data_IF_608459766481
#
_entry.id   IF_608459766481
#
_cell.length_a   1.000
_cell.length_b   1.000
_cell.length_c   1.000
_cell.angle_alpha   90.00
_cell.angle_beta   90.00
_cell.angle_gamma   90.00
#
_symmetry.space_group_name_H-M   'P 1'
#
loop_
_entity.id
_entity.type
_entity.pdbx_description
1 polymer ?
#
# COMPACT_ATOMS: atom_id res chain seq x y z
N UNK A 1 -0.77 44.77 -23.65
CA UNK A 1 1.07 44.15 -23.61
C UNK A 1 0.91 44.22 -22.02
N UNK A 2 0.53 43.38 -21.39
CA UNK A 2 0.60 43.16 -19.40
C UNK A 2 1.72 42.00 -19.30
N UNK A 3 2.40 41.99 -19.39
CA UNK A 3 3.09 40.24 -18.70
C UNK A 3 4.45 40.59 -17.71
N UNK A 4 4.30 41.72 -17.58
CA UNK A 4 5.99 41.99 -16.85
C UNK A 4 4.96 42.02 -14.97
N UNK A 5 4.08 42.17 -14.44
CA UNK A 5 3.66 42.62 -13.41
C UNK A 5 3.07 41.44 -13.12
N UNK A 6 3.53 40.22 -13.74
CA UNK A 6 3.04 38.76 -13.30
C UNK A 6 3.42 38.17 -12.13
N UNK A 7 4.87 37.64 -12.55
CA UNK A 7 6.01 37.02 -11.88
C UNK A 7 6.35 37.06 -10.22
N UNK A 8 7.05 38.72 -10.17
CA UNK A 8 7.32 39.35 -8.96
C UNK A 8 6.35 39.47 -8.12
N UNK A 9 4.90 39.95 -8.33
CA UNK A 9 3.76 39.97 -7.57
C UNK A 9 3.64 38.64 -6.72
N UNK A 10 3.59 37.25 -7.54
CA UNK A 10 3.43 36.07 -7.13
C UNK A 10 4.48 35.44 -6.22
N UNK A 11 5.49 35.14 -6.68
CA UNK A 11 6.49 35.37 -5.96
C UNK A 11 6.98 36.25 -4.54
N UNK A 12 6.49 37.74 -4.32
CA UNK A 12 6.40 38.22 -3.29
C UNK A 12 5.29 37.93 -2.43
N UNK A 13 4.23 37.38 -2.83
CA UNK A 13 3.07 36.66 -2.34
C UNK A 13 3.43 35.21 -1.66
N UNK A 14 3.71 34.41 -2.63
CA UNK A 14 4.37 33.21 -2.04
C UNK A 14 5.56 33.71 -1.08
N UNK A 15 6.63 34.45 -0.93
CA UNK A 15 7.63 34.38 -0.10
C UNK A 15 6.67 34.96 1.66
N UNK A 16 6.03 36.11 1.38
CA UNK A 16 4.89 36.74 2.15
C UNK A 16 4.21 35.57 3.20
N UNK A 17 3.99 34.53 2.64
CA UNK A 17 2.75 33.01 2.88
C UNK A 17 4.05 32.68 3.98
N UNK A 18 5.17 32.03 3.40
CA UNK A 18 6.11 31.20 4.01
C UNK A 18 6.52 31.25 5.56
N UNK A 19 6.29 32.81 5.87
CA UNK A 19 6.41 32.53 7.98
C UNK A 19 5.21 31.83 8.43
N UNK A 20 3.80 32.00 7.74
CA UNK A 20 2.52 31.55 8.21
C UNK A 20 2.36 30.24 7.85
N UNK A 21 3.05 29.48 6.11
CA UNK A 21 3.30 28.15 6.47
C UNK A 21 4.04 27.56 7.71
N UNK A 22 5.34 28.17 7.79
CA UNK A 22 6.03 27.77 8.88
C UNK A 22 5.86 27.86 10.28
N UNK A 23 4.64 28.78 10.81
CA UNK A 23 3.91 28.81 12.11
C UNK A 23 2.92 27.72 11.92
N UNK A 24 1.88 27.10 11.13
CA UNK A 24 1.40 25.96 10.71
C UNK A 24 1.86 25.16 10.84
N UNK A 25 2.91 24.59 10.05
CA UNK A 25 3.88 23.38 9.80
C UNK A 25 4.23 23.26 11.54
N UNK A 26 4.89 24.26 12.08
CA UNK A 26 5.49 23.89 13.35
C UNK A 26 4.36 23.60 14.47
N UNK A 27 3.25 24.25 14.18
CA UNK A 27 1.84 23.62 15.36
C UNK A 27 1.21 22.40 15.12
N UNK A 28 1.78 21.99 13.73
CA UNK A 28 1.12 20.73 13.21
C UNK A 28 2.34 19.87 13.99
N UNK A 29 3.72 20.07 14.09
CA UNK A 29 4.21 19.01 14.44
C UNK A 29 4.39 18.96 15.63
N UNK A 30 3.95 20.05 16.77
CA UNK A 30 3.51 20.10 17.93
C UNK A 30 2.35 18.88 18.46
N UNK A 31 1.12 19.23 17.68
CA UNK A 31 -0.20 18.40 17.75
C UNK A 31 0.34 17.03 17.47
N UNK A 32 0.97 16.49 16.44
CA UNK A 32 1.68 15.28 16.27
C UNK A 32 2.73 15.08 17.14
N UNK A 33 3.57 15.62 18.02
CA UNK A 33 4.52 15.00 18.75
C UNK A 33 4.01 14.59 20.14
N UNK A 34 2.71 15.63 20.46
CA UNK A 34 2.10 15.29 21.49
C UNK A 34 0.81 14.40 21.78
N UNK A 35 0.27 13.87 20.62
CA UNK A 35 -0.90 13.36 20.27
C UNK A 35 -0.81 11.96 19.70
N UNK A 36 0.24 12.05 18.82
CA UNK A 36 1.10 10.79 18.18
C UNK A 36 1.52 9.60 18.84
N UNK A 37 1.92 9.94 20.39
CA UNK A 37 2.41 9.03 21.46
C UNK A 37 0.87 8.39 21.96
N UNK A 38 0.21 8.93 22.05
CA UNK A 38 -1.04 8.63 22.90
C UNK A 38 -1.79 7.38 21.70
N UNK A 39 -2.14 8.30 20.32
CA UNK A 39 -2.71 7.24 19.61
C UNK A 39 -1.88 6.07 18.97
N UNK A 40 -0.45 6.34 18.71
CA UNK A 40 0.58 4.92 18.89
C UNK A 40 0.04 3.84 19.76
N UNK A 41 -0.08 4.56 20.74
CA UNK A 41 -0.17 3.59 21.97
C UNK A 41 -1.65 2.62 22.34
N UNK A 42 -2.40 3.36 21.69
CA UNK A 42 -4.03 3.14 21.67
C UNK A 42 -3.68 2.09 20.75
N UNK A 43 -3.45 2.20 19.39
CA UNK A 43 -3.67 1.34 17.84
C UNK A 43 -2.62 -0.40 18.52
N UNK A 44 -1.29 0.62 18.81
CA UNK A 44 -0.39 -0.79 19.15
C UNK A 44 -1.16 -2.10 20.57
N UNK A 45 -1.45 -1.17 21.60
CA UNK A 45 -1.39 -1.93 22.83
C UNK A 45 -2.62 -2.52 22.30
N UNK A 46 -3.42 -2.06 21.72
CA UNK A 46 -4.90 -2.52 20.82
C UNK A 46 -5.05 -3.62 20.33
N UNK A 47 -4.58 -3.36 19.19
CA UNK A 47 -4.60 -4.19 17.94
C UNK A 47 -3.83 -5.45 18.64
N UNK A 48 -2.58 -5.68 19.01
CA UNK A 48 -1.78 -6.17 19.84
C UNK A 48 -2.11 -7.36 21.07
N UNK A 49 -2.95 -6.42 21.48
CA UNK A 49 -3.94 -7.19 22.63
C UNK A 49 -5.27 -8.16 21.99
N UNK A 50 -5.53 -7.80 21.01
CA UNK A 50 -6.80 -8.46 20.37
C UNK A 50 -5.82 -9.55 19.64
N UNK A 51 -4.92 -9.59 18.56
CA UNK A 51 -4.26 -10.21 17.78
C UNK A 51 -3.64 -11.52 18.53
N UNK A 52 -3.01 -11.08 19.74
CA UNK A 52 -2.62 -12.03 20.94
C UNK A 52 -3.56 -12.89 21.71
N UNK A 53 -4.78 -11.84 22.15
CA UNK A 53 -5.76 -12.55 22.42
C UNK A 53 -6.55 -13.89 22.25
N UNK A 54 -7.32 -13.42 20.56
CA UNK A 54 -7.40 -14.22 19.98
C UNK A 54 -6.54 -15.53 19.06
N UNK A 55 -5.32 -15.57 19.00
CA UNK A 55 -4.62 -16.18 18.24
C UNK A 55 -4.81 -17.48 18.17
N UNK A 56 -5.28 -17.76 19.61
CA UNK A 56 -5.28 -19.31 19.49
C UNK A 56 -6.48 -19.76 19.39
N UNK A 57 -7.69 -18.90 19.38
CA UNK A 57 -8.90 -19.40 18.96
C UNK A 57 -9.09 -19.47 17.31
N UNK A 58 -8.07 -18.07 16.59
CA UNK A 58 -7.90 -18.58 15.38
C UNK A 58 -7.55 -19.87 14.71
N UNK A 59 -6.30 -20.56 15.07
CA UNK A 59 -5.34 -21.45 14.81
C UNK A 59 -6.10 -22.43 15.47
N UNK A 60 -6.90 -22.72 16.27
CA UNK A 60 -7.60 -23.75 16.90
C UNK A 60 -8.92 -23.82 16.01
N UNK A 61 -9.85 -23.03 15.34
CA UNK A 61 -11.15 -22.69 14.68
C UNK A 61 -10.28 -23.16 12.99
N UNK A 62 -9.53 -22.40 13.20
CA UNK A 62 -8.36 -23.01 10.92
C UNK A 62 -8.08 -24.09 10.71
N UNK A 63 -7.67 -24.89 11.99
CA UNK A 63 -7.33 -26.25 11.77
C UNK A 63 -8.90 -27.15 11.71
N UNK A 64 -9.39 -27.01 12.34
CA UNK A 64 -10.88 -27.34 12.57
C UNK A 64 -11.71 -27.33 11.54
N UNK A 65 -11.87 -25.70 10.97
CA UNK A 65 -12.84 -25.72 9.65
C UNK A 65 -12.11 -26.57 8.35
N UNK A 66 -10.36 -26.00 8.27
CA UNK A 66 -9.81 -27.07 6.81
C UNK A 66 -9.55 -28.51 7.33
N UNK A 67 -9.70 -29.25 8.10
CA UNK A 67 -9.80 -30.21 8.30
C UNK A 67 -11.26 -30.77 7.72
N UNK A 68 -12.56 -30.46 8.02
CA UNK A 68 -13.82 -30.81 7.96
C UNK A 68 -14.30 -30.37 7.19
N UNK A 69 -14.10 -29.05 5.96
CA UNK A 69 -14.50 -28.56 4.87
C UNK A 69 -14.11 -29.95 3.98
N UNK A 70 -15.64 -29.90 3.04
CA UNK A 70 -15.63 -30.56 1.60
C UNK A 70 -15.01 -30.17 0.57
N UNK A 71 -14.87 -28.46 0.75
CA UNK A 71 -14.35 -27.96 -0.79
C UNK A 71 -13.00 -28.38 -0.99
N UNK A 72 -12.21 -29.04 -0.08
CA UNK A 72 -10.89 -29.36 -0.90
C UNK A 72 -10.70 -31.15 -0.86
N UNK A 73 -9.73 -31.34 -2.09
CA UNK A 73 -9.51 -32.77 -1.80
C UNK A 73 -8.51 -33.14 -0.89
N UNK A 74 -8.41 -34.78 -0.79
CA UNK A 74 -7.67 -35.20 0.22
C UNK A 74 -6.32 -34.84 0.02
N UNK A 75 -5.76 -34.83 -1.21
CA UNK A 75 -4.35 -34.47 -1.29
C UNK A 75 -4.06 -32.83 -0.34
N UNK A 76 -4.83 -32.03 -1.45
CA UNK A 76 -4.97 -30.59 -1.24
C UNK A 76 -5.33 -30.58 0.26
N UNK A 77 -5.78 -30.78 0.90
CA UNK A 77 -6.09 -30.79 2.26
C UNK A 77 -4.94 -30.92 3.42
N UNK A 78 -4.22 -32.38 2.89
CA UNK A 78 -2.99 -32.47 3.82
C UNK A 78 -2.00 -31.61 3.38
N UNK A 79 -2.32 -31.13 2.08
CA UNK A 79 -0.80 -29.92 1.70
C UNK A 79 -1.25 -28.71 2.76
N UNK A 80 -2.26 -28.43 2.80
CA UNK A 80 -2.89 -27.01 3.47
C UNK A 80 -2.93 -27.43 4.76
N UNK A 81 -3.18 -28.12 5.40
CA UNK A 81 -2.82 -28.58 6.70
C UNK A 81 -0.97 -28.62 7.46
N UNK A 82 -0.54 -29.04 6.26
CA UNK A 82 1.05 -28.45 6.79
C UNK A 82 1.23 -26.88 6.60
N UNK A 83 1.43 -26.16 5.55
CA UNK A 83 1.33 -25.27 5.34
C UNK A 83 0.67 -24.07 5.98
N UNK A 84 -0.09 -24.99 6.68
CA UNK A 84 -1.10 -23.60 7.52
C UNK A 84 -0.38 -22.88 8.78
N UNK A 85 0.41 -23.65 9.44
CA UNK A 85 1.24 -22.90 10.39
C UNK A 85 2.46 -21.19 9.80
N UNK A 86 2.26 -21.52 8.56
CA UNK A 86 2.74 -20.23 8.21
C UNK A 86 2.28 -19.32 8.26
N UNK A 87 1.10 -18.81 7.14
CA UNK A 87 0.26 -18.02 7.37
C UNK A 87 -0.83 -16.94 8.73
N UNK A 88 -0.27 -18.83 9.61
CA UNK A 88 -1.15 -18.45 11.36
C UNK A 88 -0.13 -17.68 11.78
N UNK A 89 0.99 -17.65 11.77
CA UNK A 89 2.39 -17.12 12.43
C UNK A 89 2.53 -16.11 11.68
N UNK A 90 2.38 -15.60 10.49
CA UNK A 90 3.14 -14.75 9.94
C UNK A 90 1.87 -13.28 10.02
N UNK A 91 0.43 -14.05 9.88
CA UNK A 91 -0.47 -12.88 9.95
C UNK A 91 -0.40 -11.96 11.16
N UNK A 92 -0.24 -12.49 12.26
CA UNK A 92 -0.10 -12.18 14.00
C UNK A 92 0.76 -11.13 13.74
N UNK A 93 2.23 -11.31 12.96
CA UNK A 93 3.23 -10.62 12.93
C UNK A 93 3.25 -9.29 11.68
N UNK A 94 2.22 -9.41 10.90
CA UNK A 94 1.82 -8.30 9.79
C UNK A 94 1.09 -7.39 10.93
N UNK A 95 -0.01 -8.03 11.32
CA UNK A 95 -1.35 -7.12 12.20
C UNK A 95 -0.47 -6.29 12.85
N UNK A 96 0.72 -6.77 14.06
CA UNK A 96 1.50 -5.83 14.68
C UNK A 96 2.39 -5.01 14.01
N UNK A 97 3.35 -5.36 12.97
CA UNK A 97 3.79 -4.64 12.04
C UNK A 97 3.12 -3.33 11.49
N UNK A 98 2.07 -3.69 10.76
CA UNK A 98 1.39 -2.40 10.50
C UNK A 98 0.57 -1.97 11.54
N UNK A 99 -0.06 -2.08 12.88
CA UNK A 99 -0.05 -1.61 13.75
C UNK A 99 1.36 -0.21 14.38
N UNK A 100 2.24 -0.77 14.41
CA UNK A 100 3.14 0.12 14.72
C UNK A 100 3.14 0.94 13.26
N UNK A 101 3.55 0.74 12.02
CA UNK A 101 3.66 1.73 10.86
C UNK A 101 2.29 2.54 10.61
N UNK A 102 1.38 2.03 11.22
CA UNK A 102 -0.35 2.58 11.13
C UNK A 102 -0.39 3.53 12.60
N UNK A 103 0.30 3.57 13.77
CA UNK A 103 0.54 4.34 14.37
C UNK A 103 1.21 5.27 14.34
N UNK A 104 2.59 5.30 13.92
CA UNK A 104 3.16 6.33 13.69
C UNK A 104 3.06 7.25 12.36
N UNK A 105 2.56 6.61 11.52
CA UNK A 105 2.12 7.33 10.17
C UNK A 105 0.50 7.81 10.57
N UNK A 106 -0.42 7.13 11.28
CA UNK A 106 -1.77 8.07 11.32
C UNK A 106 -1.52 8.97 12.40
N UNK A 107 -1.44 8.46 13.86
CA UNK A 107 -0.94 9.34 14.81
C UNK A 107 -0.22 10.46 14.64
N UNK A 108 0.67 10.42 13.48
CA UNK A 108 1.91 11.76 13.59
C UNK A 108 0.85 12.69 11.98
N UNK A 109 0.65 12.57 11.17
CA UNK A 109 0.25 12.56 10.53
C UNK A 109 -0.94 13.13 10.60
N UNK A 110 -2.13 12.71 11.00
CA UNK A 110 -3.62 12.81 11.46
C UNK A 110 -3.67 14.33 12.06
N UNK A 111 -2.96 14.63 13.21
CA UNK A 111 -3.41 15.99 13.56
C UNK A 111 -1.96 17.17 13.01
N UNK A 112 -1.60 16.61 12.08
CA UNK A 112 -0.40 17.81 11.31
C UNK A 112 -1.86 17.82 10.61
N UNK A 113 -2.12 17.12 9.22
CA UNK A 113 -2.76 17.30 8.34
C UNK A 113 -4.11 18.39 8.88
N UNK A 114 -5.05 17.83 9.64
CA UNK A 114 -5.68 18.66 10.71
C UNK A 114 -5.83 20.08 10.32
N UNK A 115 -4.32 20.86 11.14
CA UNK A 115 -3.86 21.63 11.02
C UNK A 115 -3.90 22.34 10.22
N UNK A 116 -3.85 22.25 8.84
CA UNK A 116 -3.79 22.74 7.29
C UNK A 116 -5.04 22.72 6.60
N UNK A 117 -5.79 21.66 6.91
CA UNK A 117 -7.42 21.42 6.66
C UNK A 117 -8.12 22.91 7.45
N UNK A 118 -8.42 22.76 8.94
CA UNK A 118 -9.00 24.00 9.01
C UNK A 118 -8.99 25.29 8.39
N UNK A 119 -7.15 25.59 8.21
CA UNK A 119 -7.03 26.86 7.59
C UNK A 119 -7.59 26.62 5.92
N UNK A 120 -7.92 25.61 5.07
CA UNK A 120 -8.90 25.26 4.12
C UNK A 120 -9.93 25.89 3.99
N UNK A 121 -10.48 26.15 5.27
CA UNK A 121 -12.54 25.83 5.28
C UNK A 121 -12.64 27.28 5.77
N UNK A 122 -14.25 27.48 5.81
CA UNK A 122 -14.26 28.54 5.80
C UNK A 122 -15.09 28.81 7.60
N UNK A 123 -14.40 28.68 8.50
CA UNK A 123 -14.80 28.34 10.06
C UNK A 123 -14.61 29.18 10.81
N UNK A 124 -15.31 29.35 11.83
CA UNK A 124 -15.44 31.22 12.51
C UNK A 124 -14.34 30.30 13.61
N UNK A 125 -13.54 31.38 14.47
CA UNK A 125 -12.70 31.28 15.12
C UNK A 125 -11.46 30.16 14.67
N UNK A 126 -11.20 30.33 13.39
CA UNK A 126 -10.03 30.19 12.71
C UNK A 126 -8.94 29.56 13.98
N UNK A 127 -8.29 30.50 14.68
CA UNK A 127 -7.27 30.62 15.93
C UNK A 127 -7.27 29.09 16.82
N UNK A 128 -8.74 29.12 17.67
CA UNK A 128 -9.05 27.95 18.38
C UNK A 128 -8.64 26.36 17.77
N UNK A 129 -9.79 26.93 16.69
CA UNK A 129 -10.07 25.21 15.82
C UNK A 129 -8.61 24.87 15.26
N UNK A 130 -7.60 25.59 15.01
CA UNK A 130 -6.47 25.42 14.73
C UNK A 130 -5.17 24.60 15.42
N UNK A 131 -5.88 25.06 16.61
CA UNK A 131 -4.78 24.15 17.74
C UNK A 131 -5.44 23.21 18.43
N UNK A 132 -7.18 23.24 18.17
CA UNK A 132 -7.86 22.07 19.02
C UNK A 132 -8.19 20.61 17.97
N UNK A 133 -8.51 21.36 17.07
CA UNK A 133 -9.34 20.08 15.60
C UNK A 133 -7.73 19.05 15.10
N UNK A 134 -8.09 17.63 15.14
CA UNK A 134 -7.48 16.92 14.96
C UNK A 134 -6.60 16.20 16.24
N UNK A 135 -6.86 16.77 17.09
CA UNK A 135 -6.55 16.40 18.31
C UNK A 135 -6.92 14.83 19.23
N UNK A 136 -8.37 15.91 19.53
CA UNK A 136 -9.60 14.60 20.01
C UNK A 136 -10.04 13.06 18.68
N UNK A 137 -10.18 13.75 18.15
CA UNK A 137 -10.58 13.24 16.58
C UNK A 137 -9.21 12.13 16.56
N UNK A 138 -8.25 12.25 16.34
CA UNK A 138 -7.36 11.29 15.88
C UNK A 138 -7.18 10.31 17.47
N UNK A 139 -7.24 10.78 18.32
CA UNK A 139 -7.60 9.55 19.48
C UNK A 139 -8.76 8.78 18.94
N UNK A 140 -9.95 9.71 19.15
CA UNK A 140 -10.86 8.75 18.76
C UNK A 140 -11.28 7.48 17.27
N UNK A 141 -10.95 8.29 16.24
CA UNK A 141 -10.17 7.37 15.07
C UNK A 141 -9.25 6.41 15.54
N UNK A 142 -8.32 6.47 16.07
CA UNK A 142 -7.52 5.42 16.61
C UNK A 142 -8.10 4.05 17.44
N UNK A 143 -8.93 4.48 18.86
CA UNK A 143 -9.99 3.61 19.06
C UNK A 143 -10.84 3.17 18.58
N UNK A 144 -11.28 3.66 17.19
CA UNK A 144 -12.09 3.33 16.04
C UNK A 144 -11.21 2.29 15.45
N UNK A 145 -10.19 2.30 15.11
CA UNK A 145 -9.50 0.99 14.24
C UNK A 145 -8.74 -0.03 15.30
N UNK A 146 -8.62 0.28 16.19
CA UNK A 146 -8.83 -1.00 17.10
C UNK A 146 -10.26 -1.68 17.04
N UNK A 147 -11.51 -1.08 17.24
CA UNK A 147 -12.42 -1.34 17.56
C UNK A 147 -13.11 -2.33 15.59
N UNK A 148 -12.44 -2.09 14.54
CA UNK A 148 -12.49 -2.45 13.10
C UNK A 148 -11.67 -3.57 13.21
N UNK A 149 -10.55 -3.62 13.90
CA UNK A 149 -9.42 -5.21 14.27
C UNK A 149 -10.40 -5.61 15.05
N UNK A 150 -10.51 -5.71 15.69
CA UNK A 150 -11.56 -6.30 17.20
C UNK A 150 -12.73 -6.78 16.63
N UNK A 151 -13.55 -6.19 15.75
CA UNK A 151 -14.60 -6.70 14.77
C UNK A 151 -14.32 -7.71 13.76
N UNK A 152 -13.36 -7.32 13.05
CA UNK A 152 -13.30 -8.39 11.98
C UNK A 152 -12.32 -9.38 12.47
N UNK A 153 -11.43 -9.61 13.96
CA UNK A 153 -11.20 -10.99 14.32
C UNK A 153 -12.32 -11.74 14.73
N UNK A 154 -13.21 -11.17 15.29
CA UNK A 154 -13.92 -11.22 16.15
C UNK A 154 -15.23 -12.39 14.60
N UNK A 155 -15.69 -11.33 13.91
CA UNK A 155 -16.50 -11.82 13.32
C UNK A 155 -16.50 -12.20 12.32
N UNK A 156 -15.36 -10.85 10.98
CA UNK A 156 -15.37 -11.63 9.44
C UNK A 156 -14.32 -13.24 9.08
N UNK A 157 -13.37 -13.04 10.17
CA UNK A 157 -12.53 -13.98 10.23
C UNK A 157 -13.58 -15.64 10.57
N UNK A 158 -13.96 -15.80 11.75
CA UNK A 158 -14.84 -16.14 12.08
C UNK A 158 -16.34 -16.80 10.71
N UNK A 159 -17.01 -16.03 10.14
CA UNK A 159 -17.24 -15.58 9.28
C UNK A 159 -17.31 -16.65 8.10
N UNK A 160 -15.66 -16.24 7.84
CA UNK A 160 -14.78 -16.61 6.22
C UNK A 160 -14.40 -17.80 6.85
N UNK A 161 -14.26 -18.02 7.81
CA UNK A 161 -13.82 -20.05 8.15
C UNK A 161 -15.25 -21.05 8.15
N UNK A 162 -16.08 -20.21 8.79
CA UNK A 162 -17.28 -20.92 8.80
C UNK A 162 -18.08 -21.04 6.67
N UNK A 163 -17.96 -20.62 6.35
CA UNK A 163 -17.93 -20.67 4.56
C UNK A 163 -17.26 -21.36 4.21
N UNK A 164 -15.70 -21.50 4.94
CA UNK A 164 -14.86 -22.56 3.92
C UNK A 164 -15.24 -23.79 4.07
N UNK A 165 -16.33 -23.92 6.05
CA UNK A 165 -16.29 -25.59 6.26
C UNK A 165 -17.43 -25.60 5.52
N UNK A 166 -18.28 -24.83 5.19
CA UNK A 166 -19.57 -25.37 4.32
C UNK A 166 -19.58 -26.18 2.80
N UNK A 167 -20.62 -26.96 3.06
CA UNK A 167 -20.48 -28.26 1.98
C UNK A 167 -20.67 -27.70 0.54
N UNK A 168 -20.07 -27.93 -0.33
CA UNK A 168 -19.87 -27.81 -1.84
C UNK A 168 -21.65 -27.89 -1.98
N UNK A 169 -22.58 -26.91 -3.07
CA UNK A 169 -23.49 -26.94 -3.97
C UNK A 169 -23.45 -28.70 -4.64
N UNK A 170 -23.91 -29.11 -4.73
CA UNK A 170 -23.94 -30.55 -5.75
C UNK A 170 -23.30 -30.97 -6.39
N UNK A 171 -23.65 -29.98 -7.38
CA UNK A 171 -22.96 -28.99 -8.64
C UNK A 171 -21.14 -28.93 -8.76
N UNK A 172 -20.63 -28.23 -7.83
CA UNK A 172 -19.54 -28.02 -7.98
C UNK A 172 -18.78 -29.23 -7.25
N UNK A 173 -17.32 -28.85 -8.00
CA UNK A 173 -16.28 -30.31 -7.70
C UNK A 173 -15.24 -29.39 -6.70
N UNK A 174 -14.65 -30.47 -5.90
CA UNK A 174 -14.07 -29.85 -4.77
C UNK A 174 -12.46 -29.72 -5.76
N UNK A 175 -11.79 -28.68 -4.52
CA UNK A 175 -10.58 -28.20 -5.55
C UNK A 175 -9.33 -29.13 -5.00
N UNK A 176 -9.57 -29.97 -5.97
CA UNK A 176 -8.22 -30.84 -6.40
C UNK A 176 -7.14 -30.47 -7.01
N UNK A 177 -5.95 -30.37 -6.46
CA UNK A 177 -4.11 -29.80 -6.45
C UNK A 177 -4.07 -30.96 -6.83
N UNK A 178 -3.57 -31.10 -8.38
CA UNK A 178 -2.77 -32.32 -9.13
C UNK A 178 -1.31 -32.31 -8.39
N UNK A 179 -0.87 -33.45 -7.19
CA UNK A 179 0.70 -33.36 -7.35
C UNK A 179 1.47 -32.95 -8.10
N UNK A 180 1.20 -33.99 -8.85
CA UNK A 180 2.43 -33.79 -10.35
C UNK A 180 2.49 -32.27 -10.75
N UNK A 181 1.76 -31.06 -9.95
CA UNK A 181 2.08 -29.82 -10.68
C UNK A 181 2.65 -28.83 -8.90
N UNK A 182 2.49 -29.72 -8.14
CA UNK A 182 3.03 -28.91 -7.16
C UNK A 182 4.81 -28.90 -7.24
N UNK A 183 5.00 -29.83 -7.64
CA UNK A 183 6.79 -28.97 -8.10
C UNK A 183 7.19 -28.09 -8.95
N UNK A 184 6.06 -27.85 -9.82
CA UNK A 184 6.18 -27.47 -10.90
C UNK A 184 6.03 -25.32 -10.40
N UNK A 185 4.87 -25.53 -9.56
CA UNK A 185 4.32 -24.34 -8.73
C UNK A 185 5.67 -23.64 -8.08
N UNK A 186 5.89 -24.54 -7.45
CA UNK A 186 7.49 -24.38 -6.33
C UNK A 186 8.78 -23.64 -7.05
N UNK A 187 9.04 -24.26 -8.28
CA UNK A 187 10.06 -24.07 -9.39
C UNK A 187 9.56 -22.18 -9.86
N UNK A 188 8.23 -22.04 -10.55
CA UNK A 188 8.03 -20.93 -10.19
C UNK A 188 8.17 -19.84 -9.56
N UNK A 189 8.21 -20.21 -8.03
CA UNK A 189 8.22 -19.70 -7.37
C UNK A 189 9.23 -19.12 -6.82
N UNK A 190 9.83 -20.26 -6.87
CA UNK A 190 11.80 -19.94 -6.25
C UNK A 190 12.57 -19.12 -7.55
N UNK A 191 12.20 -19.66 -8.94
CA UNK A 191 12.44 -18.44 -10.16
C UNK A 191 11.86 -16.82 -9.59
N UNK A 192 10.69 -16.92 -9.69
CA UNK A 192 10.00 -15.79 -9.82
C UNK A 192 10.01 -14.97 -8.71
N UNK A 193 10.43 -15.21 -7.43
CA UNK A 193 10.40 -14.30 -6.51
C UNK A 193 11.34 -13.69 -6.06
N UNK A 194 12.83 -14.14 -6.49
CA UNK A 194 13.99 -13.29 -6.85
C UNK A 194 14.36 -12.57 -7.84
N UNK A 195 13.22 -13.10 -9.46
CA UNK A 195 13.42 -12.27 -10.67
C UNK A 195 12.57 -11.16 -10.11
N UNK A 196 11.19 -11.17 -9.61
CA UNK A 196 10.08 -10.04 -9.45
C UNK A 196 11.13 -9.18 -8.49
N UNK A 197 11.50 -9.11 -7.60
CA UNK A 197 12.03 -8.78 -6.38
C UNK A 197 13.48 -7.90 -6.99
N UNK A 198 14.20 -8.53 -7.56
CA UNK A 198 15.75 -7.63 -8.09
C UNK A 198 14.82 -6.90 -9.10
N UNK A 199 13.83 -7.14 -10.24
CA UNK A 199 13.14 -6.09 -11.10
C UNK A 199 12.87 -5.06 -10.88
N UNK A 200 11.72 -5.29 -9.89
CA UNK A 200 10.64 -4.30 -9.37
C UNK A 200 11.05 -3.23 -8.31
N UNK A 201 12.13 -3.69 -7.79
CA UNK A 201 13.21 -3.03 -6.94
C UNK A 201 14.17 -2.10 -7.45
N UNK A 202 14.71 -2.53 -8.99
CA UNK A 202 15.92 -2.17 -9.85
C UNK A 202 15.25 -0.70 -10.45
N UNK A 203 13.57 -1.16 -10.68
CA UNK A 203 12.81 -0.07 -11.70
C UNK A 203 12.44 0.82 -10.40
N UNK A 204 11.95 0.41 -9.48
CA UNK A 204 11.39 1.10 -8.38
C UNK A 204 12.36 2.45 -8.26
N UNK A 205 13.95 1.60 -7.91
CA UNK A 205 14.93 2.72 -7.55
C UNK A 205 15.34 3.95 -8.42
N UNK A 206 15.64 3.08 -9.67
CA UNK A 206 15.46 3.91 -11.34
C UNK A 206 15.00 4.81 -11.14
N UNK A 207 13.42 4.35 -11.26
CA UNK A 207 12.68 5.61 -11.65
C UNK A 207 12.01 6.66 -10.37
N UNK A 208 12.29 6.24 -9.37
CA UNK A 208 12.43 7.16 -7.80
C UNK A 208 12.82 8.42 -8.05
N UNK A 209 14.42 9.19 -8.33
CA UNK A 209 15.01 10.22 -8.85
C UNK A 209 13.95 11.06 -9.80
N UNK A 210 13.39 9.90 -10.96
CA UNK A 210 12.61 11.11 -11.87
C UNK A 210 11.23 11.05 -11.22
N UNK A 211 10.47 10.29 -10.24
CA UNK A 211 9.27 10.61 -9.51
C UNK A 211 9.46 11.36 -8.49
N UNK A 212 10.77 11.95 -7.71
CA UNK A 212 10.38 13.25 -6.87
C UNK A 212 10.86 14.70 -7.29
N UNK A 213 11.58 14.01 -8.65
CA UNK A 213 12.05 15.84 -9.54
C UNK A 213 10.65 16.27 -9.73
N UNK A 214 10.18 15.41 -10.82
CA UNK A 214 9.12 15.46 -11.50
C UNK A 214 7.71 15.67 -10.55
N UNK A 215 7.55 15.16 -9.66
CA UNK A 215 6.76 15.34 -8.63
C UNK A 215 6.76 16.79 -7.97
N UNK A 216 7.90 17.47 -7.54
CA UNK A 216 8.42 18.59 -6.96
C UNK A 216 7.92 19.77 -8.14
N UNK A 217 8.57 19.49 -9.33
CA UNK A 217 8.29 20.33 -10.30
C UNK A 217 6.64 20.53 -10.44
N UNK A 218 6.06 19.27 -10.61
CA UNK A 218 4.38 19.69 -10.85
C UNK A 218 3.65 20.68 -9.29
N UNK A 219 4.42 20.15 -8.17
CA UNK A 219 3.59 20.84 -7.06
C UNK A 219 3.99 22.34 -7.19
N UNK A 220 5.32 22.88 -7.56
CA UNK A 220 5.63 23.69 -7.35
C UNK A 220 5.15 24.44 -8.89
N UNK A 221 5.18 24.26 -10.03
CA UNK A 221 4.10 24.75 -11.03
C UNK A 221 2.54 25.25 -10.61
N UNK A 222 1.77 23.97 -9.47
CA UNK A 222 0.50 24.36 -8.87
C UNK A 222 0.54 25.57 -8.45
N UNK A 223 1.65 25.60 -7.30
CA UNK A 223 1.83 26.65 -5.94
C UNK A 223 2.03 27.84 -6.97
N UNK A 224 2.63 28.18 -7.64
CA UNK A 224 3.16 29.32 -8.32
C UNK A 224 2.30 29.84 -9.64
N UNK A 225 1.78 28.43 -10.41
CA UNK A 225 0.70 29.00 -11.51
C UNK A 225 -0.40 29.48 -10.57
N UNK A 226 -1.22 29.24 -9.75
CA UNK A 226 -2.45 28.85 -9.63
C UNK A 226 -3.48 28.08 -10.39
N UNK A 227 -3.11 26.96 -10.95
CA UNK A 227 -3.42 25.90 -12.00
C UNK A 227 -3.22 24.82 -11.40
N UNK A 228 -4.77 24.31 -10.86
CA UNK A 228 -4.46 23.06 -10.62
C UNK A 228 -6.01 22.36 -9.55
N UNK A 229 -6.11 21.65 -9.00
CA UNK A 229 -7.10 21.82 -8.04
C UNK A 229 -6.79 22.94 -6.94
N UNK A 230 -6.24 23.13 -6.65
CA UNK A 230 -5.57 24.61 -5.58
C UNK A 230 -5.64 26.19 -6.27
N UNK A 231 -6.97 25.53 -6.94
CA UNK A 231 -7.66 27.26 -7.45
C UNK A 231 -7.64 28.25 -6.32
N UNK A 232 -8.40 28.03 -4.98
CA UNK A 232 -8.86 28.81 -4.23
C UNK A 232 -7.57 29.18 -2.94
N UNK A 233 -7.58 30.30 -2.84
CA UNK A 233 -6.48 31.03 -2.01
C UNK A 233 -6.08 29.81 -0.70
N UNK A 234 -7.33 28.86 -0.16
CA UNK A 234 -7.48 28.38 0.91
C UNK A 234 -6.32 26.98 0.82
N UNK A 235 -6.50 26.26 -0.60
CA UNK A 235 -5.46 24.99 -0.45
C UNK A 235 -3.60 25.85 -0.39
N UNK A 236 -3.02 26.48 -0.64
CA UNK A 236 -1.76 27.19 -0.55
C UNK A 236 -1.28 26.37 0.59
N UNK A 237 -1.70 26.38 2.12
CA UNK A 237 -0.99 25.86 2.92
C UNK A 237 -0.62 24.06 2.73
N UNK A 238 -1.64 23.51 2.02
CA UNK A 238 -2.00 22.17 2.07
C UNK A 238 -1.09 21.71 0.69
N UNK A 239 -1.11 22.75 -0.67
CA UNK A 239 0.03 22.02 -1.68
C UNK A 239 1.79 22.18 -1.01
N UNK A 240 1.74 23.46 -0.10
CA UNK A 240 3.24 23.48 0.58
C UNK A 240 3.32 22.12 1.56
N UNK A 241 2.67 21.56 2.18
CA UNK A 241 2.70 20.60 3.27
C UNK A 241 3.32 19.06 2.11
N UNK A 242 2.57 19.11 1.25
CA UNK A 242 2.74 17.96 -0.29
C UNK A 242 3.80 18.25 -0.72
N UNK A 243 4.56 18.94 -0.70
CA UNK A 243 5.83 19.19 -1.18
C UNK A 243 6.90 18.61 -0.41
N UNK A 244 6.62 18.82 0.94
CA UNK A 244 7.70 18.55 1.93
C UNK A 244 7.93 16.95 2.09
N UNK A 245 6.14 16.44 2.55
CA UNK A 245 5.67 15.12 2.40
C UNK A 245 6.01 14.65 1.45
N UNK A 246 6.37 14.61 -0.03
CA UNK A 246 6.22 14.00 -1.19
C UNK A 246 8.07 13.27 -1.19
N UNK A 247 8.36 13.39 -0.78
CA UNK A 247 9.92 12.39 -0.54
C UNK A 247 9.37 11.39 0.16
N UNK A 248 9.12 11.56 1.18
CA UNK A 248 8.71 10.10 2.30
C UNK A 248 7.62 9.61 1.59
N UNK A 249 6.78 10.50 0.61
CA UNK A 249 5.40 9.41 -0.31
C UNK A 249 6.27 8.60 -0.90
N UNK A 250 7.26 9.26 -2.14
CA UNK A 250 7.76 8.39 -2.79
C UNK A 250 8.68 7.55 -2.07
N UNK A 251 9.46 7.29 -0.83
CA UNK A 251 10.21 6.36 -0.18
C UNK A 251 9.18 4.91 -0.01
N UNK A 252 7.74 5.44 0.62
CA UNK A 252 7.13 4.30 0.92
C UNK A 252 6.34 4.06 -0.12
N UNK A 253 6.55 4.42 -1.91
CA UNK A 253 5.73 3.64 -2.75
C UNK A 253 7.11 2.59 -3.10
N UNK A 254 8.46 3.36 -2.79
CA UNK A 254 9.33 2.01 -3.27
C UNK A 254 9.04 1.11 -2.12
N UNK A 255 9.25 1.05 -1.11
CA UNK A 255 8.97 0.50 -0.16
C UNK A 255 7.76 -1.08 -0.12
N UNK A 256 6.55 0.01 -0.47
CA UNK A 256 5.59 -0.98 -0.82
C UNK A 256 5.54 -1.86 -1.80
N UNK A 257 6.59 -1.21 -3.01
CA UNK A 257 6.80 -2.24 -4.16
C UNK A 257 7.29 -3.21 -4.16
N UNK A 258 8.45 -3.28 -3.52
CA UNK A 258 9.42 -4.35 -3.04
C UNK A 258 8.72 -5.41 -1.77
N UNK A 259 7.81 -4.96 -0.83
CA UNK A 259 7.10 -5.71 -0.05
C UNK A 259 5.94 -6.54 -1.28
N UNK A 260 5.17 -5.85 -2.14
CA UNK A 260 4.21 -6.29 -2.76
C UNK A 260 4.85 -7.75 -4.12
N UNK A 261 6.13 -6.93 -3.98
CA UNK A 261 6.91 -7.74 -5.55
C UNK A 261 6.46 -9.31 -5.41
N UNK A 262 6.81 -9.09 -3.59
CA UNK A 262 7.52 -10.90 -2.99
C UNK A 262 5.70 -11.39 -3.16
N UNK A 263 4.66 -10.89 -2.47
CA UNK A 263 3.05 -11.48 -2.76
C UNK A 263 2.75 -12.03 -4.35
N UNK A 264 3.01 -11.01 -5.04
CA UNK A 264 2.60 -11.12 -6.54
C UNK A 264 3.85 -12.37 -7.06
N UNK A 265 4.70 -12.25 -6.56
CA UNK A 265 5.57 -13.35 -7.22
C UNK A 265 5.09 -14.87 -6.39
N UNK A 266 4.91 -14.58 -5.41
CA UNK A 266 4.04 -15.88 -4.81
C UNK A 266 2.53 -16.57 -5.87
N UNK A 267 1.75 -15.39 -6.13
CA UNK A 267 0.50 -15.94 -7.49
C UNK A 267 1.12 -16.63 -8.08
N UNK A 268 2.21 -16.50 -8.72
CA UNK A 268 2.32 -16.93 -9.75
C UNK A 268 2.05 -18.84 -9.74
N UNK A 269 2.49 -18.93 -8.68
CA UNK A 269 2.43 -20.64 -8.60
C UNK A 269 0.86 -20.91 -8.46
N UNK A 270 0.17 -20.03 -8.01
CA UNK A 270 -1.20 -20.52 -8.23
C UNK A 270 -1.73 -20.21 -9.77
N UNK A 271 -1.52 -19.25 -10.58
CA UNK A 271 -1.47 -19.72 -12.20
C UNK A 271 -1.15 -20.23 -12.23
N UNK A 272 -0.18 -21.03 -12.17
CA UNK A 272 0.50 -22.50 -12.74
C UNK A 272 -0.73 -23.87 -12.36
N UNK A 273 -1.66 -23.65 -11.39
CA UNK A 273 -2.40 -24.53 -10.70
C UNK A 273 -3.40 -24.04 -11.18
N UNK A 274 -3.97 -23.02 -11.69
CA UNK A 274 -5.57 -22.71 -12.96
C UNK A 274 -5.36 -22.93 -14.18
N UNK A 275 -3.95 -22.51 -14.81
CA UNK A 275 -3.82 -22.82 -16.10
C UNK A 275 -3.05 -23.97 -16.29
N UNK A 276 -2.85 -24.79 -15.47
CA UNK A 276 -2.30 -26.39 -15.54
C UNK A 276 -0.92 -26.25 -16.24
N UNK A 277 -0.65 -25.51 -16.43
CA UNK A 277 0.66 -25.17 -17.20
C UNK A 277 2.07 -23.93 -16.50
N UNK A 278 3.33 -24.57 -16.79
CA UNK A 278 4.25 -23.83 -15.96
C UNK A 278 5.02 -22.85 -16.88
N UNK A 279 4.26 -22.70 -18.42
CA UNK A 279 4.55 -21.66 -18.74
C UNK A 279 3.98 -20.58 -18.98
N UNK A 280 2.51 -20.47 -18.27
CA UNK A 280 1.32 -19.87 -18.04
C UNK A 280 1.87 -18.84 -16.53
N UNK A 281 2.93 -19.80 -15.49
CA UNK A 281 3.01 -19.12 -14.44
C UNK A 281 4.15 -18.42 -15.05
N UNK A 282 5.42 -18.78 -15.40
CA UNK A 282 6.19 -17.93 -16.27
C UNK A 282 5.92 -16.86 -17.36
N UNK A 283 4.78 -16.09 -17.66
CA UNK A 283 4.18 -15.96 -18.54
C UNK A 283 3.71 -14.42 -17.70
N UNK A 284 3.00 -15.05 -16.58
CA UNK A 284 2.42 -13.97 -15.56
C UNK A 284 3.54 -13.10 -15.02
N UNK A 285 4.77 -13.86 -14.18
CA UNK A 285 6.01 -13.34 -13.47
C UNK A 285 6.31 -11.68 -14.29
N UNK A 286 6.50 -12.75 -16.00
CA UNK A 286 6.66 -11.61 -16.77
C UNK A 286 5.73 -10.72 -17.13
N UNK A 287 4.42 -10.99 -16.59
CA UNK A 287 3.64 -10.06 -17.35
C UNK A 287 3.63 -8.95 -16.26
N UNK A 288 3.77 -8.82 -14.60
CA UNK A 288 3.45 -8.67 -13.42
C UNK A 288 4.35 -7.61 -13.48
N UNK A 289 6.20 -7.84 -13.89
CA UNK A 289 6.97 -6.68 -14.28
C UNK A 289 6.63 -5.99 -15.44
N UNK A 290 6.07 -6.10 -16.00
CA UNK A 290 6.06 -5.14 -17.55
C UNK A 290 4.93 -4.37 -17.37
N UNK A 291 3.90 -5.20 -16.32
CA UNK A 291 2.81 -3.80 -15.70
C UNK A 291 3.05 -2.75 -15.17
N UNK A 292 3.89 -3.61 -13.95
CA UNK A 292 4.53 -2.40 -12.95
C UNK A 292 5.42 -1.53 -14.04
N UNK A 293 6.28 -1.63 -15.01
CA UNK A 293 7.49 -0.66 -15.57
C UNK A 293 6.32 0.05 -16.32
N UNK A 294 5.35 0.05 -17.25
CA UNK A 294 4.34 0.31 -17.51
C UNK A 294 3.48 1.61 -16.88
N UNK A 295 3.05 0.57 -15.94
CA UNK A 295 2.08 1.56 -14.68
C UNK A 295 2.74 3.04 -14.10
N UNK A 296 4.39 2.30 -14.03
CA UNK A 296 5.31 3.67 -13.03
C UNK A 296 5.84 4.21 -14.46
N UNK A 297 5.48 4.47 -15.59
CA UNK A 297 6.05 4.85 -16.95
C UNK A 297 4.75 6.42 -17.31
N UNK A 298 3.37 5.65 -16.83
CA UNK A 298 2.69 6.43 -16.83
C UNK A 298 2.08 7.39 -16.44
N UNK A 299 2.44 6.91 -14.87
CA UNK A 299 2.72 7.59 -13.46
C UNK A 299 3.57 9.25 -13.65
N UNK A 300 4.72 8.45 -14.14
CA UNK A 300 5.90 9.72 -15.00
C UNK A 300 5.21 10.21 -16.25
N UNK A 301 4.26 10.01 -17.06
CA UNK A 301 4.22 10.73 -18.51
C UNK A 301 4.91 10.67 -19.36
N UNK A 302 5.77 9.63 -19.46
CA UNK A 302 6.97 9.01 -20.40
C UNK A 302 6.65 8.81 -21.93
N UNK A 303 7.23 9.55 -22.59
CA UNK A 303 6.58 9.04 -24.28
C UNK A 303 7.08 8.13 -24.30
N UNK A 304 6.17 7.57 -25.37
CA UNK A 304 6.87 6.18 -26.29
C UNK A 304 8.36 6.52 -26.62
N UNK A 305 9.33 5.72 -26.19
CA UNK A 305 10.89 5.64 -27.00
C UNK A 305 12.14 6.74 -26.09
N UNK A 306 11.35 6.89 -24.90
CA UNK A 306 12.19 7.63 -23.96
C UNK A 306 13.42 6.54 -23.75
N UNK A 307 14.81 7.12 -23.07
CA UNK A 307 16.23 6.64 -22.82
C UNK A 307 15.84 5.92 -21.87
N UNK A 308 14.89 6.26 -20.75
CA UNK A 308 15.00 4.94 -19.76
C UNK A 308 14.29 3.65 -20.46
N UNK A 309 14.81 2.64 -20.03
CA UNK A 309 15.38 0.95 -20.66
C UNK A 309 13.37 0.87 -20.23
N UNK A 310 12.76 0.26 -20.98
CA UNK A 310 11.44 -0.13 -21.57
C UNK A 310 12.01 -1.47 -20.90
N UNK A 311 11.70 -2.13 -20.05
CA UNK A 311 11.60 -3.63 -20.11
C UNK A 311 11.27 -4.11 -21.23
N UNK A 312 10.05 -3.48 -21.69
CA UNK A 312 9.37 -4.53 -22.64
C UNK A 312 10.06 -5.73 -23.94
N UNK A 313 11.51 -4.05 -24.52
CA UNK A 313 12.09 -4.28 -25.57
C UNK A 313 13.28 -5.51 -25.44
N UNK A 314 13.50 -5.79 -24.12
CA UNK A 314 14.77 -6.82 -23.94
C UNK A 314 13.57 -8.56 -23.41
N UNK A 315 12.31 -7.68 -23.33
CA UNK A 315 11.06 -8.80 -22.83
C UNK A 315 10.81 -9.64 -24.22
N UNK A 316 10.31 -8.58 -25.31
CA UNK A 316 9.95 -9.42 -26.40
C UNK A 316 11.03 -10.23 -27.02
N UNK A 317 12.22 -9.96 -26.77
CA UNK A 317 13.38 -11.19 -27.03
C UNK A 317 13.53 -12.49 -26.39
N UNK A 318 13.13 -12.44 -25.06
CA UNK A 318 13.17 -13.16 -23.81
C UNK A 318 12.04 -13.76 -24.42
N UNK A 319 10.56 -13.30 -24.54
CA UNK A 319 9.73 -14.24 -24.83
C UNK A 319 9.35 -14.64 -25.95
N UNK A 320 9.95 -14.48 -27.31
CA UNK A 320 10.66 -14.75 -28.79
C UNK A 320 11.25 -16.42 -28.07
N UNK A 321 12.61 -16.12 -27.61
CA UNK A 321 13.47 -17.41 -27.11
C UNK A 321 12.33 -18.35 -26.34
N UNK A 322 11.42 -17.89 -25.58
CA UNK A 322 10.62 -19.20 -24.80
C UNK A 322 9.32 -19.69 -25.53
N UNK A 323 9.17 -18.95 -26.68
CA UNK A 323 7.69 -19.30 -27.08
C UNK A 323 8.04 -19.64 -28.47
N UNK A 324 8.97 -19.54 -29.22
CA UNK A 324 9.37 -19.28 -30.92
C UNK A 324 10.17 -21.01 -30.93
N UNK A 325 10.58 -21.59 -29.88
CA UNK A 325 11.04 -22.61 -29.98
C UNK A 325 10.82 -24.05 -29.02
N UNK A 326 9.13 -24.29 -29.40
CA UNK A 326 8.56 -25.55 -29.43
C UNK A 326 7.48 -25.42 -30.59
#
# INVERSE_FOLDING_TARGET
>A
MDSSAGLGTKLWSFISFLPFFFMLFILGIIKGALIGPIAFAIMVVGNSAVIIGLWTAHVFWTYYCVARTKRFGLVFKIAALICLPVPLLLLPVVGIVGSFLGGIGYGFFAPLLATFEVVGENVQDKFYHCFIDGCWSTIQTSCTVVQDVTDFCFHSYFSYMDELRENLNPQEKPFDIKLSLLPCCLLVILVGVPFDVVLITSIAIWKSPYMLFRGWKRLLEDLVGRRGPFLETECVPFAGLAIILWPLAVLGAVLAAIIVSFFLSLYGGVVVHQEDSLKMGFAYIVSVVSLFDEYVNDLLYLREGSCLPRCYQIFFTMLSVFFYRA
#
